data_IF_128695285284
#
_entry.id   IF_128695285284
#
_cell.length_a   1.000
_cell.length_b   1.000
_cell.length_c   1.000
_cell.angle_alpha   90.00
_cell.angle_beta   90.00
_cell.angle_gamma   90.00
#
_symmetry.space_group_name_H-M   'P 1'
#
loop_
_entity.id
_entity.type
_entity.pdbx_description
1 polymer ?
#
# COMPACT_ATOMS: atom_id res chain seq x y z
N UNK A 1 -3.82 -23.37 2.95
CA UNK A 1 -3.63 -22.47 3.45
C UNK A 1 -5.09 -21.27 3.89
N UNK A 2 -5.01 -20.08 3.14
CA UNK A 2 -5.72 -19.14 2.16
C UNK A 2 -7.13 -19.59 3.06
N UNK A 3 -7.71 -20.13 2.36
CA UNK A 3 -9.27 -20.74 2.31
C UNK A 3 -9.83 -21.09 4.00
N UNK A 4 -8.65 -22.26 4.67
CA UNK A 4 -8.59 -22.33 6.32
C UNK A 4 -8.83 -20.93 7.01
N UNK A 5 -7.67 -20.12 6.76
CA UNK A 5 -7.73 -18.74 7.37
C UNK A 5 -8.85 -17.75 7.48
N UNK A 6 -9.73 -18.19 6.08
CA UNK A 6 -10.86 -17.04 5.96
C UNK A 6 -11.95 -18.14 6.66
N UNK A 7 -12.93 -19.43 6.51
CA UNK A 7 -13.16 -20.07 6.98
C UNK A 7 -13.47 -19.70 9.12
N UNK A 8 -11.95 -19.98 9.23
CA UNK A 8 -11.78 -19.63 11.14
C UNK A 8 -12.18 -18.42 11.43
N UNK A 9 -11.51 -17.33 10.30
CA UNK A 9 -11.17 -15.76 10.62
C UNK A 9 -13.30 -15.95 10.74
N UNK A 10 -13.87 -16.60 10.10
CA UNK A 10 -15.20 -16.30 9.71
C UNK A 10 -15.97 -16.99 10.86
N UNK A 11 -15.49 -17.69 11.45
CA UNK A 11 -16.62 -18.48 12.18
C UNK A 11 -16.96 -20.18 11.56
N UNK A 12 -16.61 -20.11 10.61
CA UNK A 12 -17.22 -21.09 9.71
C UNK A 12 -17.02 -23.13 10.10
N UNK A 13 -15.39 -22.77 10.66
CA UNK A 13 -14.45 -23.66 11.24
C UNK A 13 -13.69 -23.33 12.22
N UNK A 14 -14.04 -24.45 13.11
CA UNK A 14 -13.41 -24.89 14.70
C UNK A 14 -11.75 -24.18 14.51
N UNK A 15 -10.85 -23.34 15.71
CA UNK A 15 -9.61 -23.64 15.65
C UNK A 15 -9.18 -24.62 16.29
N UNK A 16 -8.45 -25.48 15.89
CA UNK A 16 -7.81 -26.65 16.53
C UNK A 16 -5.97 -26.45 16.50
N UNK A 17 -5.52 -26.30 17.70
CA UNK A 17 -4.07 -26.19 17.67
C UNK A 17 -3.67 -27.70 17.98
N UNK A 18 -2.56 -28.25 17.48
CA UNK A 18 -1.51 -29.62 18.45
C UNK A 18 -1.27 -29.75 18.90
N UNK A 19 -1.04 -28.49 20.09
CA UNK A 19 -0.75 -28.71 20.93
C UNK A 19 -1.15 -26.92 21.78
N UNK A 20 -1.17 -27.00 22.83
CA UNK A 20 -1.67 -25.83 23.82
C UNK A 20 -0.53 -24.66 23.76
N UNK A 21 0.71 -24.95 23.79
CA UNK A 21 1.83 -24.03 23.75
C UNK A 21 1.94 -23.24 22.13
N UNK A 22 1.28 -23.95 21.23
CA UNK A 22 1.29 -22.79 20.16
C UNK A 22 0.01 -22.24 20.13
N UNK A 23 -0.46 -22.13 20.92
CA UNK A 23 -1.86 -20.82 21.09
C UNK A 23 -1.78 -19.88 20.67
N UNK A 24 -0.82 -19.09 21.91
CA UNK A 24 -0.45 -17.84 22.17
C UNK A 24 0.28 -17.22 20.88
N UNK A 25 1.06 -18.22 19.88
CA UNK A 25 2.06 -18.27 18.86
C UNK A 25 1.02 -17.72 17.37
N UNK A 26 0.20 -18.71 17.51
CA UNK A 26 -0.86 -18.61 16.25
C UNK A 26 -2.35 -17.73 16.32
N UNK A 27 -2.81 -17.78 17.69
CA UNK A 27 -3.86 -17.12 17.76
C UNK A 27 -4.34 -15.73 16.86
N UNK A 28 -3.29 -14.96 16.89
CA UNK A 28 -3.30 -14.09 15.40
C UNK A 28 -3.57 -14.37 13.96
N UNK A 29 -3.41 -15.77 13.67
CA UNK A 29 -3.27 -16.23 12.46
C UNK A 29 -4.70 -17.21 12.90
N UNK A 30 -5.31 -17.51 13.64
CA UNK A 30 -6.40 -18.53 13.67
C UNK A 30 -6.06 -19.82 13.51
N UNK A 31 -4.77 -19.91 14.08
CA UNK A 31 -4.03 -21.39 14.48
C UNK A 31 -3.47 -21.77 12.70
N UNK A 32 -3.29 -21.03 12.38
CA UNK A 32 -2.75 -20.98 10.48
C UNK A 32 -1.10 -20.29 11.08
N UNK A 33 -0.09 -21.29 10.46
CA UNK A 33 1.34 -20.73 10.28
C UNK A 33 1.82 -20.48 9.03
N UNK A 34 1.84 -19.00 9.42
CA UNK A 34 1.54 -18.08 8.43
C UNK A 34 3.26 -16.86 7.88
N UNK A 35 3.64 -16.39 9.04
CA UNK A 35 4.86 -16.30 9.31
C UNK A 35 6.39 -16.63 9.44
N UNK A 36 7.50 -16.26 9.00
CA UNK A 36 8.66 -16.84 9.16
C UNK A 36 9.05 -16.83 10.81
N UNK A 37 8.91 -15.71 11.31
CA UNK A 37 8.65 -15.67 13.06
C UNK A 37 7.57 -16.27 13.80
N UNK A 38 6.58 -16.65 13.16
CA UNK A 38 6.12 -17.59 13.90
C UNK A 38 6.52 -19.21 13.53
N UNK A 39 7.29 -19.58 12.47
CA UNK A 39 7.88 -20.74 12.77
C UNK A 39 9.45 -20.62 13.81
N UNK A 40 10.04 -19.52 13.89
CA UNK A 40 10.88 -19.45 15.00
C UNK A 40 10.65 -19.23 16.32
N UNK A 41 9.49 -18.65 16.46
CA UNK A 41 8.84 -18.95 17.83
C UNK A 41 8.28 -20.28 18.39
N UNK A 42 7.50 -21.19 17.20
CA UNK A 42 7.37 -22.03 17.29
C UNK A 42 8.34 -23.84 18.08
N UNK A 43 9.25 -23.45 17.58
CA UNK A 43 10.42 -24.66 17.41
C UNK A 43 11.04 -23.75 18.88
N UNK A 44 11.41 -22.69 19.19
CA UNK A 44 11.83 -21.99 20.43
C UNK A 44 10.99 -22.14 21.48
N UNK A 45 9.40 -21.99 21.50
CA UNK A 45 8.67 -22.67 22.73
C UNK A 45 8.52 -24.39 22.59
N UNK A 46 8.39 -25.03 21.89
CA UNK A 46 8.22 -26.50 21.27
C UNK A 46 9.39 -27.08 22.03
N UNK A 47 10.72 -26.76 21.26
CA UNK A 47 11.72 -27.86 21.27
C UNK A 47 13.44 -26.98 22.40
N UNK A 48 12.65 -25.67 22.99
CA UNK A 48 13.51 -24.36 23.55
C UNK A 48 15.19 -24.76 22.73
N UNK A 49 14.71 -24.43 21.56
CA UNK A 49 15.74 -23.94 20.60
C UNK A 49 15.69 -22.68 21.17
N UNK A 50 16.99 -21.87 20.82
CA UNK A 50 17.82 -20.57 21.13
C UNK A 50 17.39 -19.81 20.00
N UNK A 51 17.50 -18.43 19.62
CA UNK A 51 16.56 -17.71 18.87
C UNK A 51 17.81 -17.53 17.18
N UNK A 52 19.42 -18.00 17.94
CA UNK A 52 20.07 -18.26 16.75
C UNK A 52 19.85 -19.81 16.42
N UNK A 53 19.58 -20.81 17.17
CA UNK A 53 18.92 -22.12 16.15
C UNK A 53 17.86 -22.01 15.58
N UNK A 54 16.66 -21.40 16.02
CA UNK A 54 15.37 -21.22 15.40
C UNK A 54 15.53 -20.15 14.28
N UNK A 55 17.07 -19.09 14.08
CA UNK A 55 16.95 -18.57 12.24
C UNK A 55 17.70 -19.97 11.96
N UNK A 56 18.75 -20.67 12.23
CA UNK A 56 19.13 -21.84 11.36
C UNK A 56 17.75 -22.21 10.65
N UNK A 57 16.66 -22.88 11.40
CA UNK A 57 15.81 -23.56 11.10
C UNK A 57 14.99 -22.89 10.04
N UNK A 58 15.20 -21.92 10.49
CA UNK A 58 14.58 -21.09 9.07
C UNK A 58 15.14 -20.90 7.94
N UNK A 59 16.37 -20.70 7.80
CA UNK A 59 17.16 -20.68 6.84
C UNK A 59 17.16 -22.11 6.02
N UNK A 60 17.14 -23.11 6.84
CA UNK A 60 16.98 -24.51 6.24
C UNK A 60 15.67 -24.78 5.28
N UNK A 61 14.79 -24.39 6.17
CA UNK A 61 13.62 -24.14 5.40
C UNK A 61 13.98 -23.42 4.13
N UNK A 62 14.19 -22.15 4.30
CA UNK A 62 14.73 -21.21 2.91
C UNK A 62 14.91 -21.67 1.76
N UNK A 63 16.30 -22.14 2.51
CA UNK A 63 17.49 -22.64 1.48
C UNK A 63 17.04 -24.69 0.52
N UNK A 64 15.92 -25.05 1.13
CA UNK A 64 15.10 -26.36 0.57
C UNK A 64 16.16 -27.19 0.19
N UNK A 65 17.21 -27.19 1.09
CA UNK A 65 18.20 -28.21 1.47
C UNK A 65 17.53 -29.45 2.36
N UNK A 66 17.44 -30.65 1.34
CA UNK A 66 16.75 -31.82 2.36
C UNK A 66 17.70 -32.31 3.08
N UNK A 67 19.06 -32.43 3.03
CA UNK A 67 20.27 -32.37 3.92
C UNK A 67 19.85 -31.40 5.05
N UNK A 68 19.88 -30.21 5.37
CA UNK A 68 19.85 -29.57 6.19
C UNK A 68 18.69 -29.23 6.54
N UNK A 69 17.22 -29.62 6.03
CA UNK A 69 16.38 -29.64 7.22
C UNK A 69 16.19 -30.91 7.57
N UNK A 70 16.64 -32.46 7.17
CA UNK A 70 17.00 -33.27 7.93
C UNK A 70 17.70 -33.19 9.10
N UNK A 71 18.79 -32.75 9.34
CA UNK A 71 20.02 -32.13 10.72
C UNK A 71 19.07 -31.65 11.25
N UNK A 72 18.25 -30.63 11.08
CA UNK A 72 17.05 -29.80 11.47
C UNK A 72 16.00 -30.22 12.44
N UNK A 73 15.23 -31.34 11.89
CA UNK A 73 14.66 -32.41 12.13
C UNK A 73 15.09 -33.36 13.09
N UNK A 74 16.37 -33.41 13.45
CA UNK A 74 17.05 -34.24 14.36
C UNK A 74 17.14 -33.97 15.63
N UNK A 75 17.69 -32.45 15.30
CA UNK A 75 17.82 -31.59 16.56
C UNK A 75 16.54 -31.06 17.12
N UNK A 76 15.54 -30.85 16.30
CA UNK A 76 13.87 -30.65 16.71
C UNK A 76 13.41 -31.64 17.66
N UNK A 77 13.70 -32.74 17.32
CA UNK A 77 12.62 -33.89 17.81
C UNK A 77 13.46 -34.08 19.07
N UNK A 78 14.68 -34.23 18.88
CA UNK A 78 15.46 -34.55 20.17
C UNK A 78 15.48 -33.83 21.47
N UNK A 79 15.62 -32.11 21.01
CA UNK A 79 14.75 -31.28 21.99
C UNK A 79 13.92 -31.37 22.50
N UNK A 80 12.79 -31.83 21.29
CA UNK A 80 11.53 -31.62 22.05
C UNK A 80 11.02 -32.68 22.62
N UNK A 81 12.06 -34.12 22.62
CA UNK A 81 11.92 -35.29 23.31
C UNK A 81 12.37 -34.70 24.95
N UNK A 82 12.94 -33.84 24.85
CA UNK A 82 14.19 -33.88 26.74
C UNK A 82 13.09 -32.61 27.14
N UNK A 83 12.43 -32.14 26.38
CA UNK A 83 11.45 -31.38 26.96
C UNK A 83 9.79 -31.84 27.39
N UNK A 84 10.13 -33.15 27.48
CA UNK A 84 8.88 -33.77 27.89
C UNK A 84 7.96 -33.95 26.97
N UNK A 85 7.73 -33.39 25.70
CA UNK A 85 6.87 -34.00 24.67
C UNK A 85 7.01 -35.07 24.15
N UNK A 86 6.14 -36.12 24.09
CA UNK A 86 5.95 -37.10 22.82
C UNK A 86 6.97 -37.32 21.56
N UNK A 87 7.16 -38.34 21.16
CA UNK A 87 8.01 -38.10 19.68
C UNK A 87 6.73 -37.95 18.76
N UNK A 88 5.56 -38.63 18.66
CA UNK A 88 4.51 -38.52 18.24
C UNK A 88 4.12 -36.87 17.92
N UNK A 89 3.25 -35.80 19.16
CA UNK A 89 3.25 -34.64 19.14
C UNK A 89 4.71 -33.97 18.70
N UNK A 90 5.93 -34.09 18.57
CA UNK A 90 6.65 -33.54 18.12
C UNK A 90 7.05 -33.76 15.99
N UNK A 91 6.73 -35.06 16.31
CA UNK A 91 6.52 -35.43 14.22
C UNK A 91 5.94 -34.27 14.12
N UNK A 92 4.34 -34.40 14.77
CA UNK A 92 3.17 -33.76 14.15
C UNK A 92 3.67 -32.21 13.87
N UNK A 93 4.01 -31.81 14.94
CA UNK A 93 5.03 -30.25 14.14
C UNK A 93 5.53 -29.99 13.63
N UNK A 94 7.03 -30.79 13.63
CA UNK A 94 7.90 -30.76 12.61
C UNK A 94 6.97 -30.76 11.27
N UNK A 95 6.09 -31.50 11.15
CA UNK A 95 5.63 -31.86 9.74
C UNK A 95 4.80 -30.65 9.03
N UNK A 96 4.11 -29.96 10.65
CA UNK A 96 3.21 -28.79 9.73
C UNK A 96 3.94 -27.90 9.36
N UNK A 97 4.94 -27.36 10.37
CA UNK A 97 6.32 -26.41 9.91
C UNK A 97 6.45 -26.54 8.33
N UNK A 98 7.15 -27.93 8.41
CA UNK A 98 7.67 -28.11 7.14
C UNK A 98 6.47 -28.25 5.88
N UNK A 99 5.60 -28.49 5.94
CA UNK A 99 4.37 -28.18 4.97
C UNK A 99 4.30 -26.68 4.66
N UNK A 100 4.65 -25.71 5.71
CA UNK A 100 4.11 -24.31 5.41
C UNK A 100 5.85 -23.39 5.02
N UNK A 101 6.85 -23.77 5.55
CA UNK A 101 8.44 -23.07 5.28
C UNK A 101 8.43 -22.83 4.16
N UNK A 102 7.76 -23.10 2.99
CA UNK A 102 7.25 -23.04 1.53
C UNK A 102 6.85 -21.76 1.48
N UNK A 103 6.16 -21.27 2.00
CA UNK A 103 5.01 -20.49 2.32
C UNK A 103 4.93 -19.19 2.75
N UNK A 104 5.82 -19.56 4.04
CA UNK A 104 6.11 -18.64 5.15
C UNK A 104 6.79 -17.24 4.68
N UNK A 105 5.68 -16.34 5.27
CA UNK A 105 6.28 -14.70 4.65
C UNK A 105 6.74 -14.17 5.74
N UNK A 106 7.49 -12.71 5.40
CA UNK A 106 8.37 -12.03 6.33
C UNK A 106 7.41 -11.15 7.22
N UNK A 107 7.05 -11.34 8.47
CA UNK A 107 6.12 -10.56 9.25
C UNK A 107 6.63 -8.86 9.18
N UNK A 108 7.43 -8.76 9.64
CA UNK A 108 8.36 -7.26 9.82
C UNK A 108 8.20 -6.22 8.39
N UNK A 109 8.20 -7.12 6.92
CA UNK A 109 8.49 -6.31 5.73
C UNK A 109 6.81 -6.47 5.37
N UNK A 110 6.17 -7.37 6.08
CA UNK A 110 4.54 -7.29 5.59
C UNK A 110 4.06 -6.45 6.83
N UNK A 111 4.17 -6.18 7.69
CA UNK A 111 3.71 -5.29 8.82
C UNK A 111 4.02 -3.64 8.01
N UNK A 112 5.41 -3.48 7.60
CA UNK A 112 5.73 -2.01 6.55
C UNK A 112 4.79 -1.87 6.00
N UNK A 113 4.36 -2.61 5.11
CA UNK A 113 3.32 -2.28 4.02
C UNK A 113 1.86 -2.37 4.20
N UNK A 114 1.68 -3.09 5.30
CA UNK A 114 0.00 -3.30 5.54
C UNK A 114 -0.27 -1.38 6.17
N UNK A 115 0.86 -1.40 6.89
CA UNK A 115 1.01 0.18 7.48
C UNK A 115 0.57 1.74 6.62
N UNK A 116 1.00 1.40 5.34
CA UNK A 116 1.34 2.26 4.72
C UNK A 116 -0.29 2.14 3.42
N UNK A 117 -0.54 0.71 3.51
CA UNK A 117 -1.60 0.47 2.75
C UNK A 117 -2.90 0.72 4.10
N UNK A 118 -3.02 0.62 5.03
CA UNK A 118 -3.89 1.47 5.77
C UNK A 118 -4.06 2.51 5.82
N UNK A 119 -2.78 3.32 5.48
CA UNK A 119 -2.89 4.69 6.09
C UNK A 119 -3.26 5.27 4.61
N UNK A 120 -3.19 4.30 3.31
CA UNK A 120 -3.70 5.27 1.80
C UNK A 120 -4.95 4.92 1.83
N UNK A 121 -5.36 3.81 2.39
CA UNK A 121 -7.44 3.39 2.88
C UNK A 121 -7.89 4.29 3.38
N UNK A 122 -7.35 4.99 5.29
CA UNK A 122 -7.78 5.93 5.64
C UNK A 122 -7.95 7.07 5.03
N UNK A 123 -6.75 7.63 4.13
CA UNK A 123 -7.24 8.72 3.43
C UNK A 123 -8.06 8.81 2.49
N UNK A 124 -7.76 7.81 1.38
CA UNK A 124 -9.01 7.60 0.74
C UNK A 124 -10.52 7.52 1.18
N UNK A 125 -11.06 6.92 2.35
CA UNK A 125 -12.01 7.24 3.10
C UNK A 125 -12.36 8.37 3.61
N UNK A 126 -11.60 8.72 4.34
CA UNK A 126 -11.83 10.03 5.54
C UNK A 126 -11.89 11.32 4.21
N UNK A 127 -10.26 11.21 3.67
CA UNK A 127 -10.15 12.38 2.93
C UNK A 127 -10.33 12.41 1.33
N UNK A 128 -11.33 11.65 0.49
CA UNK A 128 -11.27 11.18 -0.43
C UNK A 128 -10.93 12.14 -1.27
N UNK A 129 -10.74 13.53 -1.55
CA UNK A 129 -10.98 14.81 -2.39
C UNK A 129 -9.70 15.09 -2.82
N UNK A 130 -8.53 14.94 -1.61
CA UNK A 130 -7.21 15.31 -0.97
C UNK A 130 -6.33 13.97 -1.37
N UNK A 131 -7.18 12.68 -1.56
CA UNK A 131 -6.35 11.62 -1.61
C UNK A 131 -6.06 11.78 -3.57
N UNK A 132 -7.23 11.84 -4.16
CA UNK A 132 -7.35 11.51 -5.73
C UNK A 132 -6.85 12.83 -5.89
N UNK A 133 -6.99 14.51 -5.86
CA UNK A 133 -6.17 15.65 -5.96
C UNK A 133 -4.69 15.33 -6.08
N UNK A 134 -4.09 14.07 -5.19
CA UNK A 134 -2.96 14.13 -4.75
C UNK A 134 -2.46 12.98 -5.87
N UNK A 135 -3.56 11.86 -6.34
CA UNK A 135 -2.94 10.58 -7.20
C UNK A 135 -3.14 11.20 -8.24
N UNK A 136 -4.33 12.29 -8.52
CA UNK A 136 -4.14 13.20 -10.18
C UNK A 136 -2.91 13.60 -11.12
N UNK A 137 -2.36 13.75 -9.67
CA UNK A 137 -0.99 15.23 -9.70
C UNK A 137 0.46 14.72 -9.73
N UNK A 138 0.21 13.73 -8.99
CA UNK A 138 1.66 13.07 -9.13
C UNK A 138 1.76 11.63 -10.06
N UNK A 139 0.64 11.48 -10.63
CA UNK A 139 0.87 10.01 -11.09
C UNK A 139 1.13 8.75 -10.80
N UNK A 140 1.30 8.60 -9.38
CA UNK A 140 1.48 7.57 -8.46
C UNK A 140 0.92 6.16 -8.49
N UNK A 141 0.53 5.97 -9.98
CA UNK A 141 0.06 4.58 -9.80
C UNK A 141 -0.31 3.91 -11.59
N UNK A 142 -0.84 3.15 -11.42
CA UNK A 142 -0.69 2.16 -12.72
C UNK A 142 -1.84 2.60 -13.53
N UNK A 143 -3.03 3.14 -12.61
CA UNK A 143 -4.24 3.64 -13.40
C UNK A 143 -3.82 4.94 -14.13
N UNK A 144 -4.70 5.22 -15.34
CA UNK A 144 -4.93 6.79 -16.26
C UNK A 144 -5.66 7.34 -15.31
N UNK A 145 -5.51 8.37 -15.52
CA UNK A 145 -6.24 9.78 -15.24
C UNK A 145 -7.96 9.34 -15.18
N UNK A 146 -8.40 9.11 -16.26
CA UNK A 146 -10.17 8.82 -16.19
C UNK A 146 -10.51 7.56 -15.27
N UNK A 147 -9.68 6.90 -14.91
CA UNK A 147 -10.00 6.72 -13.68
C UNK A 147 -10.36 6.66 -12.42
N UNK A 148 -9.61 7.28 -12.14
CA UNK A 148 -9.20 8.20 -10.86
C UNK A 148 -10.48 9.22 -10.74
N UNK A 149 -10.85 9.81 -11.84
CA UNK A 149 -11.82 10.37 -12.05
C UNK A 149 -13.05 9.98 -11.91
N UNK A 150 -13.30 8.86 -12.41
CA UNK A 150 -14.46 7.91 -12.41
C UNK A 150 -14.78 7.54 -10.54
N UNK A 151 -13.40 7.05 -9.70
CA UNK A 151 -13.48 6.87 -8.52
C UNK A 151 -13.86 8.41 -7.79
N UNK A 152 -13.95 9.64 -8.22
CA UNK A 152 -13.97 10.73 -7.62
C UNK A 152 -15.70 10.75 -7.57
N UNK A 153 -16.46 10.71 -8.59
CA UNK A 153 -16.95 10.18 -9.19
C UNK A 153 -18.04 8.90 -7.99
N UNK A 154 -17.38 8.27 -7.76
CA UNK A 154 -18.02 7.27 -6.54
C UNK A 154 -17.57 7.73 -5.56
N UNK A 155 -16.75 8.40 -4.80
CA UNK A 155 -17.14 9.18 -3.67
C UNK A 155 -17.86 10.40 -3.64
N UNK A 156 -18.48 10.58 -4.34
CA UNK A 156 -19.07 11.60 -4.60
C UNK A 156 -18.44 13.17 -4.49
N UNK A 157 -17.04 13.31 -4.66
CA UNK A 157 -16.28 14.26 -4.79
C UNK A 157 -16.37 14.79 -6.35
N UNK A 158 -16.67 16.16 -6.48
CA UNK A 158 -16.81 16.74 -8.11
C UNK A 158 -15.47 17.27 -8.25
N UNK A 159 -15.66 17.12 -9.56
CA UNK A 159 -14.10 17.38 -10.12
C UNK A 159 -14.64 18.56 -11.42
N UNK A 160 -13.71 19.91 -10.94
CA UNK A 160 -14.22 21.02 -11.49
C UNK A 160 -13.29 21.55 -12.30
N UNK A 161 -14.05 22.58 -13.31
CA UNK A 161 -13.10 22.29 -14.73
C UNK A 161 -11.67 23.18 -14.30
N UNK A 162 -10.56 23.44 -14.95
CA UNK A 162 -9.49 24.45 -14.67
C UNK A 162 -9.93 26.20 -14.55
N UNK A 163 -9.59 26.77 -13.87
CA UNK A 163 -9.64 28.38 -13.69
C UNK A 163 -8.65 29.29 -13.31
N UNK A 164 -8.58 29.91 -14.45
CA UNK A 164 -6.88 30.83 -14.22
C UNK A 164 -6.54 30.91 -12.83
N UNK A 165 -7.91 31.61 -11.84
CA UNK A 165 -7.42 32.22 -11.02
C UNK A 165 -7.39 31.18 -10.19
N UNK A 166 -7.88 30.33 -9.64
CA UNK A 166 -8.50 29.39 -8.90
C UNK A 166 -7.47 28.00 -9.27
N UNK A 167 -6.89 27.48 -10.22
CA UNK A 167 -6.17 26.18 -10.75
C UNK A 167 -4.95 26.93 -10.25
N UNK A 168 -4.30 25.16 -9.57
CA UNK A 168 -2.74 25.40 -9.04
C UNK A 168 -2.00 24.53 -10.31
N UNK A 169 -0.85 24.22 -9.90
CA UNK A 169 -0.22 23.79 -11.13
C UNK A 169 -0.51 22.24 -10.84
N UNK A 170 -0.93 21.27 -10.13
CA UNK A 170 -1.08 20.03 -10.24
C UNK A 170 -2.90 20.44 -9.48
N UNK A 171 -3.59 19.20 -9.81
CA UNK A 171 -5.06 18.96 -9.24
C UNK A 171 -4.94 19.38 -7.49
N UNK A 172 -5.66 20.47 -7.59
CA UNK A 172 -5.82 20.88 -6.24
C UNK A 172 -7.36 20.20 -5.50
N UNK A 173 -7.53 20.69 -3.85
CA UNK A 173 -9.23 20.83 -3.46
C UNK A 173 -9.84 21.97 -3.33
N UNK A 174 -10.94 22.38 -3.34
CA UNK A 174 -11.13 23.84 -3.20
C UNK A 174 -13.19 23.48 -2.74
N UNK A 175 -13.17 23.74 -1.71
CA UNK A 175 -14.13 23.55 -0.88
C UNK A 175 -14.80 22.08 -0.86
N UNK A 176 -14.23 21.12 -0.71
CA UNK A 176 -14.38 19.97 -1.16
C UNK A 176 -14.45 19.49 -2.24
N UNK A 177 -14.43 20.32 -3.62
CA UNK A 177 -14.08 19.38 -4.93
C UNK A 177 -12.92 19.60 -5.20
N UNK A 178 -12.38 18.77 -6.01
CA UNK A 178 -11.60 18.28 -7.02
C UNK A 178 -11.00 19.55 -7.90
N UNK A 179 -10.07 20.39 -7.92
CA UNK A 179 -10.01 21.58 -9.16
C UNK A 179 -9.07 21.08 -10.20
N UNK A 180 -9.17 21.04 -11.27
CA UNK A 180 -8.21 20.61 -12.30
C UNK A 180 -7.44 21.54 -12.50
N UNK A 181 -5.70 20.80 -12.21
CA UNK A 181 -4.64 21.63 -12.68
C UNK A 181 -4.17 22.26 -13.83
N UNK A 182 -3.91 23.84 -13.84
CA UNK A 182 -3.47 24.17 -15.54
C UNK A 182 -2.34 23.26 -15.73
N UNK A 183 -1.91 22.52 -14.80
CA UNK A 183 -0.42 21.67 -15.96
C UNK A 183 -0.88 20.33 -16.50
N UNK A 184 -2.46 20.13 -16.17
CA UNK A 184 -3.38 19.02 -17.60
C UNK A 184 -3.94 19.73 -18.19
N UNK A 185 -3.56 21.20 -18.69
CA UNK A 185 -3.68 21.54 -20.16
C UNK A 185 -2.76 21.27 -21.05
N UNK A 186 -3.15 20.70 -22.41
CA UNK A 186 -2.52 20.34 -23.74
C UNK A 186 -2.05 21.48 -24.06
N UNK A 187 -0.34 21.42 -24.09
CA UNK A 187 0.50 22.44 -24.53
C UNK A 187 0.63 23.58 -23.57
N UNK A 188 0.44 22.95 -22.50
CA UNK A 188 0.47 24.02 -21.23
C UNK A 188 2.01 23.27 -20.98
N UNK A 189 3.49 24.27 -21.57
CA UNK A 189 4.65 23.45 -20.40
C UNK A 189 5.15 24.06 -18.83
N UNK A 190 6.14 23.30 -18.35
CA UNK A 190 6.18 23.59 -17.24
C UNK A 190 6.69 25.32 -16.66
N UNK A 191 7.46 25.83 -17.84
CA UNK A 191 7.80 26.84 -18.03
C UNK A 191 7.25 28.37 -17.83
N UNK A 192 5.51 27.95 -18.39
CA UNK A 192 4.45 28.82 -19.19
C UNK A 192 3.84 29.14 -17.51
N UNK A 193 3.29 27.83 -17.15
CA UNK A 193 3.04 27.30 -15.87
C UNK A 193 3.03 28.21 -14.88
N UNK A 194 4.39 27.97 -14.41
CA UNK A 194 5.59 28.64 -13.54
C UNK A 194 5.06 29.55 -13.39
N UNK A 195 5.70 30.51 -15.07
CA UNK A 195 5.25 32.12 -15.10
C UNK A 195 3.78 32.68 -14.93
N UNK A 196 2.71 32.19 -15.47
CA UNK A 196 1.38 32.64 -15.61
C UNK A 196 1.17 32.41 -13.80
N UNK A 197 1.88 31.26 -13.19
CA UNK A 197 1.28 31.35 -11.60
C UNK A 197 2.09 32.35 -10.67
N UNK A 198 3.23 32.73 -11.09
CA UNK A 198 4.26 33.90 -10.50
C UNK A 198 3.47 35.46 -11.10
N UNK A 199 3.50 35.49 -12.23
CA UNK A 199 2.19 36.66 -12.77
C UNK A 199 1.07 36.72 -11.89
N UNK A 200 0.41 35.92 -11.85
CA UNK A 200 -0.82 35.72 -10.71
C UNK A 200 -0.40 36.19 -9.43
N UNK A 201 0.48 35.14 -9.17
CA UNK A 201 0.85 35.69 -7.65
C UNK A 201 1.00 37.68 -7.03
N UNK A 202 1.70 38.06 -8.50
CA UNK A 202 1.96 39.50 -8.57
C UNK A 202 0.61 40.52 -8.68
N UNK A 203 -0.21 39.88 -9.59
CA UNK A 203 -1.37 40.72 -10.26
C UNK A 203 -2.28 40.50 -9.20
N UNK A 204 -2.72 39.49 -8.27
CA UNK A 204 -3.64 38.42 -7.49
C UNK A 204 -4.59 37.95 -8.21
N UNK A 205 -5.15 38.69 -9.14
CA UNK A 205 -6.32 38.26 -10.47
C UNK A 205 -5.71 38.71 -11.61
N UNK A 206 -6.56 37.77 -12.76
CA UNK A 206 -6.76 38.12 -14.34
C UNK A 206 -8.07 38.56 -14.17
N UNK A 207 -8.49 39.59 -14.82
CA UNK A 207 -9.91 40.21 -14.77
C UNK A 207 -10.63 39.95 -15.97
N UNK A 208 -10.44 39.66 -17.04
CA UNK A 208 -10.96 39.16 -18.51
C UNK A 208 -9.74 38.23 -18.87
N UNK A 209 -10.22 37.97 -20.34
CA UNK A 209 -9.50 36.95 -21.23
C UNK A 209 -8.38 38.34 -21.55
N UNK A 210 -9.03 39.13 -21.86
CA UNK A 210 -7.80 40.20 -22.60
C UNK A 210 -6.61 41.43 -21.54
N UNK A 211 -6.98 40.80 -20.26
CA UNK A 211 -6.18 41.24 -19.03
C UNK A 211 -5.15 40.27 -18.70
N UNK A 212 -5.35 38.65 -18.72
CA UNK A 212 -4.68 38.08 -19.62
C UNK A 212 -3.87 38.09 -20.31
N UNK A 213 -3.92 38.33 -21.74
CA UNK A 213 -3.58 38.48 -22.64
C UNK A 213 -2.12 39.27 -22.70
N UNK A 214 -2.83 40.44 -22.27
CA UNK A 214 -1.71 41.90 -22.13
C UNK A 214 -0.76 41.45 -20.45
N UNK A 215 -0.88 40.61 -19.45
CA UNK A 215 -0.08 40.43 -18.83
C UNK A 215 0.98 39.70 -19.04
N UNK A 216 0.24 38.90 -19.77
CA UNK A 216 1.05 37.56 -20.07
C UNK A 216 1.77 37.67 -21.67
N UNK A 217 2.05 38.84 -22.31
CA UNK A 217 2.48 39.06 -23.26
C UNK A 217 4.05 38.79 -23.41
N UNK A 218 4.42 39.16 -22.01
CA UNK A 218 6.08 39.05 -21.92
C UNK A 218 6.62 37.66 -22.30
N UNK A 219 5.57 36.53 -21.46
CA UNK A 219 5.64 35.26 -21.75
C UNK A 219 5.47 34.45 -23.13
N UNK A 220 5.14 35.31 -24.38
CA UNK A 220 5.05 34.26 -25.49
C UNK A 220 4.31 33.02 -25.64
N UNK A 221 3.42 33.30 -24.87
CA UNK A 221 2.22 32.21 -24.94
C UNK A 221 1.75 32.25 -26.05
N UNK A 222 1.96 30.76 -26.65
CA UNK A 222 1.38 30.62 -28.08
C UNK A 222 -0.44 30.58 -28.30
N UNK A 223 -0.76 31.07 -29.33
CA UNK A 223 -2.44 31.05 -29.55
C UNK A 223 -2.99 29.56 -29.27
N UNK A 224 -2.25 28.45 -29.57
CA UNK A 224 -3.26 26.97 -29.61
C UNK A 224 -3.02 27.03 -28.30
N UNK A 225 -2.62 27.80 -26.88
CA UNK A 225 -2.34 27.38 -25.78
C UNK A 225 -3.56 28.15 -24.97
N UNK A 226 -3.66 29.66 -25.33
CA UNK A 226 -4.71 30.34 -25.13
C UNK A 226 -5.68 29.74 -25.56
N UNK A 227 -6.29 29.23 -26.68
CA UNK A 227 -7.23 28.45 -27.40
C UNK A 227 -7.66 27.33 -26.26
N UNK A 228 -6.52 26.36 -25.95
CA UNK A 228 -6.90 25.06 -25.12
C UNK A 228 -7.36 26.01 -23.88
N UNK A 229 -6.94 27.03 -23.47
CA UNK A 229 -7.25 27.49 -21.74
C UNK A 229 -8.96 27.88 -22.29
N UNK A 230 -9.35 28.56 -23.19
CA UNK A 230 -10.69 28.54 -23.61
C UNK A 230 -11.76 27.59 -23.48
N UNK A 231 -11.09 27.04 -24.48
CA UNK A 231 -12.05 25.63 -24.67
C UNK A 231 -11.99 24.56 -23.41
N UNK A 232 -11.31 24.63 -22.32
CA UNK A 232 -11.53 24.03 -21.17
C UNK A 232 -12.10 24.32 -20.13
N UNK A 233 -12.73 26.26 -20.20
CA UNK A 233 -13.48 26.64 -19.55
C UNK A 233 -12.49 27.32 -18.17
N UNK A 234 -11.33 27.62 -18.78
CA UNK A 234 -10.46 28.24 -17.71
C UNK A 234 -10.63 30.00 -17.55
N UNK A 235 -11.27 30.66 -18.12
CA UNK A 235 -12.27 31.66 -18.26
C UNK A 235 -13.16 32.04 -17.87
N UNK A 236 -13.73 30.97 -17.58
CA UNK A 236 -15.45 31.28 -17.28
C UNK A 236 -15.77 31.22 -15.37
#
# INVERSE_FOLDING_TARGET
MTEHYLKRKRGEEGITYLHPKLKLILKDTYGVILYQEQVMQVVSVFACLSLGEADLFRRAISSRSPVEMEKQRENFLKKATNQGNTKEEAENIFNLISKFAHYGFNKAHSTSYALISFVTCYLKVHYPAYYLASMLTYGMGYYSSDRYIQEARRFKVKVLSPDINKSGAGFTVEKGAIRVGLGKIKGMGEKHLKSILSLREKCKKFNSLHDFCYKTMPLRINQPLIENLIKVGAFD
#
